data_IF_712897494690
#
_entry.id   IF_712897494690
#
_cell.length_a   1.000
_cell.length_b   1.000
_cell.length_c   1.000
_cell.angle_alpha   90.00
_cell.angle_beta   90.00
_cell.angle_gamma   90.00
#
_symmetry.space_group_name_H-M   'P 1'
#
loop_
_entity.id
_entity.type
_entity.pdbx_description
1 polymer ?
#
# COMPACT_ATOMS: atom_id res chain seq x y z
N UNK A 1 -16.18 -16.14 41.85
CA UNK A 1 -14.83 -15.88 41.67
C UNK A 1 -14.64 -16.50 39.98
N UNK A 2 -15.08 -15.32 39.20
CA UNK A 2 -14.25 -15.48 37.74
C UNK A 2 -14.16 -14.45 37.16
N UNK A 3 -13.24 -13.06 37.08
CA UNK A 3 -13.17 -11.69 36.38
C UNK A 3 -13.59 -12.26 35.27
N UNK A 4 -13.95 -11.84 33.89
CA UNK A 4 -13.77 -12.11 32.43
C UNK A 4 -13.58 -10.34 32.30
N UNK A 5 -11.66 -10.33 32.79
CA UNK A 5 -11.34 -9.31 31.99
C UNK A 5 -10.96 -9.40 30.03
N UNK A 6 -12.26 -9.02 29.71
CA UNK A 6 -12.38 -9.02 28.16
C UNK A 6 -11.31 -7.67 27.99
N UNK A 7 -9.83 -7.84 27.73
CA UNK A 7 -9.19 -7.06 27.38
C UNK A 7 -9.46 -6.01 26.02
N UNK A 8 -9.99 -5.11 25.98
CA UNK A 8 -10.70 -4.12 24.73
C UNK A 8 -9.27 -3.79 23.58
N UNK A 9 -8.65 -4.40 23.43
CA UNK A 9 -7.51 -4.20 22.48
C UNK A 9 -7.76 -2.81 21.92
N UNK A 10 -7.10 -1.55 21.75
CA UNK A 10 -7.08 -0.20 21.44
C UNK A 10 -7.05 -0.75 19.93
N UNK A 11 -7.72 -0.20 19.48
CA UNK A 11 -7.85 -0.24 17.40
C UNK A 11 -6.16 -0.34 17.03
N UNK A 12 -5.56 0.61 17.77
CA UNK A 12 -3.92 1.05 17.58
C UNK A 12 -3.29 -0.30 17.54
N UNK A 13 -3.34 -1.02 18.89
CA UNK A 13 -3.24 -2.51 19.14
C UNK A 13 -3.85 -3.42 17.81
N UNK A 14 -4.46 -3.30 17.10
CA UNK A 14 -4.79 -4.30 16.12
C UNK A 14 -4.21 -3.61 14.27
N UNK A 15 -3.77 -2.83 14.05
CA UNK A 15 -3.09 -1.77 13.28
C UNK A 15 -1.92 -2.78 13.50
N UNK A 16 -1.57 -2.35 14.85
CA UNK A 16 0.01 -2.60 15.07
C UNK A 16 0.45 -4.29 14.94
N UNK A 17 -0.44 -5.45 15.28
CA UNK A 17 -0.33 -6.25 15.12
C UNK A 17 -0.32 -6.90 13.47
N UNK A 18 -1.39 -6.07 12.81
CA UNK A 18 -1.56 -6.24 11.34
C UNK A 18 -0.70 -6.09 10.59
N UNK A 19 0.22 -4.96 11.29
CA UNK A 19 1.28 -4.22 10.21
C UNK A 19 2.61 -5.24 10.87
N UNK A 20 2.69 -5.34 11.96
CA UNK A 20 3.37 -6.40 12.46
C UNK A 20 3.80 -7.66 11.59
N UNK A 21 2.84 -8.29 11.37
CA UNK A 21 1.90 -9.62 10.58
C UNK A 21 2.86 -9.47 9.53
N UNK A 22 2.75 -8.34 8.68
CA UNK A 22 2.98 -8.29 7.49
C UNK A 22 4.53 -8.37 7.84
N UNK A 23 5.20 -9.56 7.25
CA UNK A 23 6.55 -8.95 7.03
C UNK A 23 6.96 -8.67 6.01
N UNK A 24 6.16 -7.69 5.42
CA UNK A 24 7.07 -6.64 3.72
C UNK A 24 7.48 -5.32 4.42
N UNK A 25 8.78 -5.05 3.88
CA UNK A 25 9.48 -3.82 4.22
C UNK A 25 8.22 -2.44 4.01
N UNK A 26 8.65 -1.29 4.49
CA UNK A 26 7.47 -0.54 4.31
C UNK A 26 7.51 -0.44 2.35
N UNK A 27 8.38 -0.33 1.61
CA UNK A 27 8.38 0.03 0.55
C UNK A 27 7.51 -1.56 -0.23
N UNK A 28 7.62 -2.57 0.14
CA UNK A 28 6.70 -3.87 -0.29
C UNK A 28 5.09 -3.08 -0.10
N UNK A 29 4.97 -2.49 1.22
CA UNK A 29 3.49 -2.28 1.63
C UNK A 29 3.50 -1.15 0.46
N UNK A 30 3.94 -0.16 0.47
CA UNK A 30 3.27 1.14 -0.48
C UNK A 30 3.16 0.62 -1.86
N UNK A 31 4.19 -0.30 -2.54
CA UNK A 31 4.02 -1.12 -4.04
C UNK A 31 2.48 -1.57 -3.76
N UNK A 32 2.47 -2.83 -2.59
CA UNK A 32 0.60 -3.29 -2.81
C UNK A 32 -0.29 -2.05 -2.48
N UNK A 33 -0.16 -1.20 -2.32
CA UNK A 33 -0.95 -0.52 -1.90
C UNK A 33 -1.41 0.85 -3.40
N UNK A 34 -0.12 0.74 -3.90
CA UNK A 34 -0.24 1.54 -5.20
C UNK A 34 -0.89 0.83 -5.95
N UNK A 35 -0.90 -0.73 -6.46
CA UNK A 35 -1.66 -1.90 -7.10
C UNK A 35 -2.85 -2.11 -6.85
N UNK A 36 -3.15 -1.82 -5.52
CA UNK A 36 -4.47 -1.89 -4.73
C UNK A 36 -5.39 -0.45 -5.77
N UNK A 37 -4.58 0.87 -5.62
CA UNK A 37 -5.21 2.04 -6.10
C UNK A 37 -5.49 1.75 -7.64
N UNK A 38 -3.91 1.12 -8.58
CA UNK A 38 -4.31 1.49 -9.85
C UNK A 38 -5.63 0.27 -9.91
N UNK A 39 -5.86 -1.01 -9.52
CA UNK A 39 -6.74 -2.07 -9.92
C UNK A 39 -8.69 -1.26 -9.90
N UNK A 40 -8.50 -0.52 -8.36
CA UNK A 40 -9.43 0.59 -8.48
C UNK A 40 -9.86 1.53 -9.27
N UNK A 41 -8.81 2.04 -9.86
CA UNK A 41 -8.81 3.06 -10.73
C UNK A 41 -8.85 2.89 -12.41
N UNK A 42 -8.71 1.61 -12.60
CA UNK A 42 -8.98 0.79 -13.51
C UNK A 42 -7.80 1.13 -14.36
N UNK A 43 -6.48 1.37 -13.82
CA UNK A 43 -4.93 1.47 -14.31
C UNK A 43 -4.53 2.96 -14.65
N UNK A 44 -5.76 3.71 -14.16
CA UNK A 44 -5.28 5.45 -14.40
C UNK A 44 -3.78 5.93 -13.51
N UNK A 45 -3.06 5.85 -13.79
CA UNK A 45 -2.17 6.37 -13.36
C UNK A 45 -2.78 7.95 -12.22
N UNK A 46 -2.86 8.44 -13.59
CA UNK A 46 -3.19 10.16 -13.12
C UNK A 46 -4.01 10.35 -11.77
N UNK A 47 -5.45 9.67 -12.39
CA UNK A 47 -6.20 9.67 -11.20
C UNK A 47 -5.64 8.69 -9.75
N UNK A 48 -5.12 7.29 -10.02
CA UNK A 48 -4.31 6.95 -8.93
C UNK A 48 -3.67 8.07 -7.94
N UNK A 49 -2.50 8.79 -8.45
CA UNK A 49 -1.60 9.94 -7.81
C UNK A 49 -2.67 10.72 -7.24
N UNK A 50 -3.29 11.25 -7.85
CA UNK A 50 -4.42 12.48 -7.32
C UNK A 50 -5.33 11.75 -5.96
N UNK A 51 -5.53 10.32 -6.07
CA UNK A 51 -6.33 9.83 -4.85
C UNK A 51 -5.20 9.63 -3.42
N UNK A 52 -4.47 9.22 -4.37
CA UNK A 52 -3.08 8.78 -2.83
C UNK A 52 -2.18 10.03 -2.69
N UNK A 53 -2.78 11.50 -3.21
CA UNK A 53 -1.99 12.85 -2.69
C UNK A 53 -0.91 12.37 -3.39
N UNK A 54 -0.48 12.19 -3.97
CA UNK A 54 0.88 12.09 -5.02
C UNK A 54 0.92 12.64 -6.34
N UNK A 55 1.91 13.77 -6.53
CA UNK A 55 2.46 14.04 -7.69
C UNK A 55 2.73 12.84 -8.73
N UNK A 56 2.19 12.56 -10.29
CA UNK A 56 1.86 11.44 -10.88
C UNK A 56 3.45 10.85 -11.84
N UNK A 57 4.00 12.43 -11.28
CA UNK A 57 5.93 11.45 -11.87
C UNK A 57 6.15 10.96 -10.67
N UNK A 58 5.92 10.98 -9.71
CA UNK A 58 6.53 10.37 -7.99
C UNK A 58 5.45 9.00 -8.22
N UNK A 59 4.78 8.66 -8.52
CA UNK A 59 3.94 7.35 -9.08
C UNK A 59 4.86 7.14 -9.86
N UNK A 60 4.63 7.80 -11.35
CA UNK A 60 5.43 6.50 -12.42
C UNK A 60 6.70 6.14 -12.15
N UNK A 61 7.54 6.97 -11.13
CA UNK A 61 9.35 6.56 -11.22
C UNK A 61 8.94 5.56 -9.87
N UNK A 62 7.90 5.31 -9.32
CA UNK A 62 7.95 4.13 -8.18
C UNK A 62 7.43 2.74 -8.76
N UNK A 63 6.81 3.16 -9.50
CA UNK A 63 6.15 1.96 -11.24
C UNK A 63 7.70 1.87 -11.88
N UNK A 64 8.52 2.41 -11.94
CA UNK A 64 9.49 2.43 -13.10
C UNK A 64 10.51 1.69 -12.04
N UNK A 65 11.10 1.78 -11.13
CA UNK A 65 12.08 1.47 -9.89
C UNK A 65 11.78 0.01 -10.19
N UNK A 66 10.04 -0.46 -10.06
CA UNK A 66 9.90 -2.10 -9.61
C UNK A 66 8.68 -2.99 -10.47
N UNK A 67 8.37 -2.12 -11.63
CA UNK A 67 8.22 -2.76 -13.02
C UNK A 67 9.44 -3.19 -13.99
N UNK A 68 8.97 -4.08 -14.77
CA UNK A 68 9.74 -4.89 -15.72
C UNK A 68 9.89 -3.89 -16.43
N UNK A 69 11.60 -2.82 -16.80
CA UNK A 69 11.18 -1.86 -17.68
C UNK A 69 10.87 -2.25 -19.00
N UNK A 70 10.19 -1.70 -19.71
CA UNK A 70 9.22 -1.56 -21.04
C UNK A 70 10.11 -2.01 -21.87
N UNK A 71 10.51 -2.98 -22.72
CA UNK A 71 11.77 -2.99 -23.85
C UNK A 71 11.04 -1.77 -24.62
N UNK A 72 11.52 -0.97 -24.93
CA UNK A 72 11.20 0.25 -26.15
C UNK A 72 11.52 -0.18 -26.98
N UNK A 73 11.51 -1.18 -27.96
CA UNK A 73 12.10 -1.33 -28.94
C UNK A 73 11.77 0.16 -30.27
N UNK A 74 12.86 0.37 -30.57
CA UNK A 74 12.38 1.40 -31.18
C UNK A 74 12.76 1.16 -32.74
#
# INVERSE_FOLDING_TARGET
MTSVIQSQQSHAQRLHAGISSLSLSPSEVQFHYVRAVLAAEGGCVTTAARRMGLHRRTLQRMLDKRGPKARIEK
#
